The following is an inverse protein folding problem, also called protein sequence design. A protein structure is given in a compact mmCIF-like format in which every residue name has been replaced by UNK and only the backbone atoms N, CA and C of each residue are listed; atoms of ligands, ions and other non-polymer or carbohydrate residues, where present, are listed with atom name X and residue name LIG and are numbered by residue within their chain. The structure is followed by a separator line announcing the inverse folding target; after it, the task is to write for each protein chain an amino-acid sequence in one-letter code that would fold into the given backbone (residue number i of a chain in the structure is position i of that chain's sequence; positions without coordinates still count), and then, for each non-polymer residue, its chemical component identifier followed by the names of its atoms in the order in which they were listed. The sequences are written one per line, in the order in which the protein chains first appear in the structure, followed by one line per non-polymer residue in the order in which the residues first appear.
data_IF_579742777651
#
_entry.id   IF_579742777651
#
_cell.length_a   1.000
_cell.length_b   1.000
_cell.length_c   1.000
_cell.angle_alpha   90.00
_cell.angle_beta   90.00
_cell.angle_gamma   90.00
#
_symmetry.space_group_name_H-M   'P 1'
#
loop_
_entity.id
_entity.type
_entity.pdbx_description
1 polymer ?
#
# COMPACT_ATOMS: atom_id res chain seq x y z
N UNK A 1 -0.21 39.74 25.58
CA UNK A 1 1.35 39.40 25.36
C UNK A 1 1.49 38.55 24.41
N UNK A 2 2.46 38.86 23.96
CA UNK A 2 3.43 38.59 22.77
C UNK A 2 4.04 37.55 22.38
N UNK A 3 3.72 36.01 22.13
CA UNK A 3 4.44 34.92 22.30
C UNK A 3 5.47 34.32 21.06
N UNK A 4 5.62 35.22 20.15
CA UNK A 4 6.63 35.61 18.77
C UNK A 4 8.07 35.58 18.75
N UNK A 5 9.01 35.36 20.21
CA UNK A 5 9.69 35.35 20.67
C UNK A 5 10.42 34.24 20.80
N UNK A 6 9.96 33.27 21.66
CA UNK A 6 10.45 32.07 22.21
C UNK A 6 10.76 30.79 21.64
N UNK A 7 11.76 29.92 21.95
CA UNK A 7 12.15 29.20 20.65
C UNK A 7 11.40 27.98 21.18
N UNK A 8 10.51 26.74 20.12
CA UNK A 8 10.01 25.83 21.13
C UNK A 8 10.98 24.87 21.40
N UNK A 9 10.47 24.45 22.74
CA UNK A 9 11.26 22.98 23.09
C UNK A 9 11.33 22.20 22.26
N UNK A 10 12.38 21.38 21.57
CA UNK A 10 13.11 20.57 21.01
C UNK A 10 13.37 19.31 21.62
N UNK A 11 13.27 17.87 21.53
CA UNK A 11 13.42 16.74 21.59
C UNK A 11 13.87 15.68 20.92
N UNK A 12 15.21 15.30 20.96
CA UNK A 12 15.86 13.91 19.64
C UNK A 12 14.71 12.75 20.12
N UNK A 13 14.19 12.39 19.22
CA UNK A 13 13.65 11.28 19.33
C UNK A 13 14.23 9.91 17.93
N UNK A 14 13.89 8.77 17.99
CA UNK A 14 14.18 7.83 16.92
C UNK A 14 13.51 8.37 15.58
N UNK A 15 13.05 9.23 15.28
CA UNK A 15 12.35 9.42 14.44
C UNK A 15 12.93 10.69 14.06
N UNK A 16 13.95 11.57 14.52
CA UNK A 16 14.33 12.95 14.09
C UNK A 16 13.79 13.64 15.12
N UNK A 17 14.48 14.58 15.33
CA UNK A 17 13.89 15.89 16.34
C UNK A 17 12.68 16.45 16.18
N UNK A 18 11.93 16.22 16.70
CA UNK A 18 10.66 16.86 17.10
C UNK A 18 10.63 18.34 18.40
N UNK A 19 9.72 18.99 17.86
CA UNK A 19 9.09 20.18 18.51
C UNK A 19 8.03 20.27 18.90
N UNK A 20 8.13 20.92 20.16
CA UNK A 20 6.33 21.05 20.70
C UNK A 20 6.11 22.40 20.27
N UNK A 21 5.00 22.47 19.71
CA UNK A 21 3.99 23.39 19.27
C UNK A 21 3.59 23.73 20.30
N UNK A 22 3.49 25.65 20.40
CA UNK A 22 2.74 26.05 21.71
C UNK A 22 0.98 26.56 21.44
N UNK A 23 0.38 25.85 21.91
CA UNK A 23 -1.18 25.76 22.00
C UNK A 23 -1.78 24.67 21.57
N UNK A 24 -0.67 23.48 21.33
CA UNK A 24 -1.18 22.18 21.38
C UNK A 24 -0.86 21.45 22.24
N UNK A 25 -1.96 21.00 22.85
CA UNK A 25 -1.94 19.94 23.93
C UNK A 25 -1.30 18.43 23.71
N UNK A 26 -0.67 17.96 24.52
CA UNK A 26 0.23 16.80 23.60
C UNK A 26 -1.18 15.36 24.04
N UNK A 27 -1.08 14.40 23.36
CA UNK A 27 -2.27 13.25 23.17
C UNK A 27 -2.00 12.61 24.40
N UNK A 28 -2.61 12.65 25.10
CA UNK A 28 -1.90 11.33 26.28
C UNK A 28 -2.42 10.13 26.35
N UNK A 29 -2.17 9.17 26.98
CA UNK A 29 -2.64 7.66 26.81
C UNK A 29 -4.02 7.70 27.27
N UNK A 30 -4.27 8.37 27.68
CA UNK A 30 -5.98 8.54 28.50
C UNK A 30 -6.71 8.68 27.42
N UNK A 31 -6.38 9.83 26.37
CA UNK A 31 -7.45 10.64 25.51
C UNK A 31 -7.20 9.41 23.91
N UNK A 32 -5.90 8.76 23.99
CA UNK A 32 -6.43 7.60 22.97
C UNK A 32 -6.92 6.30 23.56
N UNK A 33 -7.29 5.88 24.72
CA UNK A 33 -8.13 4.87 25.30
C UNK A 33 -9.55 5.51 24.71
N UNK A 34 -9.51 6.89 25.58
CA UNK A 34 -11.36 7.20 25.18
C UNK A 34 -11.27 7.35 23.48
N UNK A 35 -10.80 7.51 22.80
CA UNK A 35 -11.36 7.56 21.61
C UNK A 35 -11.48 6.36 21.10
N UNK A 36 -10.71 4.89 21.50
CA UNK A 36 -11.03 3.73 21.01
C UNK A 36 -12.12 2.95 21.64
N UNK A 37 -12.24 3.54 22.83
CA UNK A 37 -13.83 3.35 23.68
C UNK A 37 -14.65 4.05 22.71
N UNK A 38 -14.82 5.16 22.25
CA UNK A 38 -16.06 5.62 21.35
C UNK A 38 -16.23 5.19 20.32
N UNK A 39 -15.43 4.40 19.65
CA UNK A 39 -14.82 3.83 18.15
C UNK A 39 -15.00 1.81 18.75
N UNK A 40 -15.69 1.18 19.49
CA UNK A 40 -15.80 -0.23 19.36
C UNK A 40 -15.81 -0.49 18.38
N UNK A 41 -16.57 -0.32 17.36
CA UNK A 41 -16.43 -1.20 15.81
C UNK A 41 -15.85 -0.58 14.30
N UNK A 42 -14.52 0.40 15.23
CA UNK A 42 -13.69 0.52 14.06
C UNK A 42 -12.80 -0.75 13.91
N UNK A 43 -12.31 -1.00 12.68
CA UNK A 43 -11.79 -1.75 11.91
C UNK A 43 -10.37 -2.38 12.64
N UNK A 44 -10.14 -3.57 13.12
CA UNK A 44 -8.94 -3.94 14.17
C UNK A 44 -7.75 -4.08 12.73
N UNK A 45 -8.29 -4.50 11.65
CA UNK A 45 -7.30 -5.20 11.08
C UNK A 45 -7.39 -4.10 9.39
N UNK A 46 -6.31 -3.67 8.64
CA UNK A 46 -6.28 -2.95 8.15
C UNK A 46 -6.77 -3.74 6.55
N UNK A 47 -8.04 -2.74 6.13
CA UNK A 47 -8.55 -3.80 4.87
C UNK A 47 -7.91 -3.88 3.81
N UNK A 48 -7.79 -5.41 3.71
CA UNK A 48 -7.08 -5.65 2.36
C UNK A 48 -7.63 -5.44 1.22
N UNK A 49 -6.13 -5.20 0.44
CA UNK A 49 -6.95 -4.42 -1.10
C UNK A 49 -7.19 -5.32 -1.79
N UNK A 50 -8.31 -4.44 -2.60
CA UNK A 50 -9.55 -5.33 -3.29
C UNK A 50 -9.56 -6.32 -4.70
N UNK A 51 -7.82 -6.08 -4.71
CA UNK A 51 -7.63 -7.09 -5.73
C UNK A 51 -6.87 -8.61 -5.01
N UNK A 52 -6.99 -9.01 -3.84
CA UNK A 52 -6.40 -10.17 -3.50
C UNK A 52 -8.19 -10.90 -3.11
N UNK A 53 -8.27 -12.08 -4.04
CA UNK A 53 -9.04 -12.93 -3.43
C UNK A 53 -10.07 -13.42 -4.55
N UNK A 54 -11.36 -13.99 -4.91
CA UNK A 54 -12.39 -14.57 -5.90
C UNK A 54 -12.47 -13.01 -7.08
N UNK A 55 -12.44 -12.38 -6.50
CA UNK A 55 -12.83 -10.98 -7.56
C UNK A 55 -11.25 -10.68 -8.08
N UNK A 56 -10.03 -10.93 -7.82
CA UNK A 56 -8.69 -10.20 -8.07
C UNK A 56 -8.97 -10.64 -9.82
N UNK A 57 -9.26 -9.36 -10.26
CA UNK A 57 -9.10 -9.00 -11.80
C UNK A 57 -7.55 -9.00 -12.35
N UNK A 58 -6.95 -8.92 -11.58
CA UNK A 58 -4.90 -8.93 -12.09
C UNK A 58 -4.98 -10.75 -12.17
N UNK A 59 -5.69 -11.52 -11.22
CA UNK A 59 -4.97 -12.80 -11.31
C UNK A 59 -5.99 -13.57 -12.79
N UNK A 60 -6.66 -12.93 -13.01
CA UNK A 60 -7.98 -13.07 -14.25
C UNK A 60 -7.01 -13.03 -15.72
N UNK A 61 -6.77 -11.90 -15.81
CA UNK A 61 -5.75 -11.19 -16.80
C UNK A 61 -4.41 -12.12 -16.79
N UNK A 62 -4.06 -12.31 -15.48
CA UNK A 62 -2.44 -13.39 -15.99
C UNK A 62 -3.10 -15.03 -16.08
N UNK A 63 -4.23 -15.58 -16.10
CA UNK A 63 -4.77 -16.65 -16.70
C UNK A 63 -5.27 -16.59 -18.57
N UNK A 64 -5.67 -15.43 -18.72
CA UNK A 64 -6.09 -15.35 -19.89
C UNK A 64 -4.82 -14.62 -20.87
N UNK A 65 -3.64 -13.99 -20.15
CA UNK A 65 -2.23 -14.21 -20.62
C UNK A 65 -1.60 -16.00 -21.14
N UNK A 66 -1.90 -16.14 -19.92
CA UNK A 66 -1.30 -17.48 -20.05
C UNK A 66 -1.42 -18.67 -21.29
N UNK A 67 -3.00 -17.74 -21.07
CA UNK A 67 -3.94 -18.87 -22.36
C UNK A 67 -3.56 -18.88 -23.27
N UNK A 68 -3.47 -17.54 -24.04
CA UNK A 68 -2.68 -16.97 -25.11
C UNK A 68 -1.71 -17.47 -25.63
N UNK A 69 -0.86 -17.67 -24.51
CA UNK A 69 0.48 -17.73 -24.75
C UNK A 69 0.56 -19.47 -25.69
N UNK A 70 -0.19 -20.20 -24.64
CA UNK A 70 -0.27 -21.68 -25.28
C UNK A 70 -1.30 -22.08 -26.47
N UNK A 71 -1.76 -21.30 -26.45
CA UNK A 71 -2.39 -20.77 -27.76
C UNK A 71 -1.53 -20.59 -28.64
N UNK A 72 -0.95 -19.56 -28.93
CA UNK A 72 0.36 -19.24 -29.75
C UNK A 72 1.52 -20.28 -30.18
N UNK A 73 1.58 -20.94 -28.89
CA UNK A 73 2.68 -22.02 -28.84
C UNK A 73 2.24 -23.04 -29.85
N UNK A 74 0.76 -23.52 -29.72
CA UNK A 74 0.34 -24.51 -30.30
C UNK A 74 0.06 -24.23 -31.81
N UNK A 75 -0.06 -23.14 -32.40
CA UNK A 75 -0.03 -22.42 -33.55
C UNK A 75 1.24 -22.48 -34.49
N UNK A 76 2.16 -22.03 -33.27
CA UNK A 76 3.63 -22.04 -34.01
C UNK A 76 4.18 -23.93 -34.19
N UNK A 77 3.88 -24.72 -33.39
CA UNK A 77 4.02 -25.86 -33.70
C UNK A 77 3.30 -26.64 -34.57
N UNK A 78 2.10 -26.11 -34.93
CA UNK A 78 1.30 -26.91 -36.28
C UNK A 78 1.61 -25.84 -37.87
N UNK A 79 1.92 -24.91 -37.86
CA UNK A 79 2.76 -24.14 -38.92
C UNK A 79 4.42 -24.10 -38.32
N UNK A 80 5.54 -24.93 -38.38
CA UNK A 80 6.50 -24.44 -38.65
C UNK A 80 7.10 -23.44 -39.46
N UNK A 81 7.50 -22.45 -39.58
CA UNK A 81 7.96 -21.51 -40.47
C UNK A 81 9.39 -22.40 -41.16
N UNK A 82 9.36 -22.25 -42.36
CA UNK A 82 10.64 -23.27 -43.03
C UNK A 82 11.78 -22.10 -42.79
N UNK A 83 12.61 -22.86 -42.14
CA UNK A 83 14.44 -21.90 -41.68
C UNK A 83 14.96 -21.68 -43.01
N UNK A 84 15.14 -20.47 -42.56
CA UNK A 84 15.78 -19.27 -43.62
C UNK A 84 17.23 -20.10 -43.20
N UNK A 85 17.52 -21.57 -44.28
CA UNK A 85 18.84 -21.51 -44.52
C UNK A 85 18.97 -21.98 -46.17
N UNK A 86 18.83 -21.15 -46.70
CA UNK A 86 19.44 -21.28 -48.47
C UNK A 86 20.54 -20.32 -48.29
N UNK A 87 21.84 -20.77 -48.50
CA UNK A 87 23.28 -20.18 -48.80
C UNK A 87 23.64 -18.90 -48.83
#
# INVERSE_FOLDING_TARGET
MSARGEKPEAEETRAGTQTLMRGVAPITQRDRLAVLAAAPLAPRAAQKRCDVGIFDLESRRQIDLVDELRRMAREAARNPKPSATGE
#
